data_IF_950885075730
#
_entry.id   IF_950885075730
#
_cell.length_a   1.000
_cell.length_b   1.000
_cell.length_c   1.000
_cell.angle_alpha   90.00
_cell.angle_beta   90.00
_cell.angle_gamma   90.00
#
_symmetry.space_group_name_H-M   'P 1'
#
loop_
_entity.id
_entity.type
_entity.pdbx_description
1 polymer ?
#
# COMPACT_ATOMS: atom_id res chain seq x y z
N UNK A 1 -2.14 -3.98 -14.64
CA UNK A 1 -0.95 -4.05 -13.45
C UNK A 1 -1.52 -3.11 -12.30
N UNK A 2 -1.65 -3.89 -10.98
CA UNK A 2 -2.16 -3.07 -9.95
C UNK A 2 -0.44 -2.87 -8.87
N UNK A 3 -0.61 -1.78 -8.45
CA UNK A 3 0.45 -1.68 -7.84
C UNK A 3 0.27 -1.36 -6.18
N UNK A 4 0.69 -1.80 -5.31
CA UNK A 4 0.57 -1.03 -3.83
C UNK A 4 1.85 -0.08 -3.57
N UNK A 5 1.37 0.94 -3.24
CA UNK A 5 1.74 2.03 -2.83
C UNK A 5 1.72 2.59 -1.40
N UNK A 6 2.85 2.68 -0.26
CA UNK A 6 2.94 3.63 0.55
C UNK A 6 2.62 5.27 0.22
N UNK A 7 1.41 5.95 -0.07
CA UNK A 7 1.37 7.28 -0.45
C UNK A 7 2.13 8.17 0.73
N UNK A 8 2.45 7.99 1.56
CA UNK A 8 3.17 9.00 2.46
C UNK A 8 4.38 8.69 2.78
N UNK A 9 4.78 8.02 1.83
CA UNK A 9 6.54 7.45 1.40
C UNK A 9 7.21 7.38 0.19
N UNK A 10 6.33 7.22 -0.53
CA UNK A 10 6.35 7.27 -2.59
C UNK A 10 6.91 5.83 -2.67
N UNK A 11 6.37 4.94 -1.98
CA UNK A 11 7.38 3.50 -1.78
C UNK A 11 6.30 2.66 -2.33
N UNK A 12 6.94 1.67 -3.35
CA UNK A 12 6.50 0.64 -3.87
C UNK A 12 6.13 -0.45 -3.17
N UNK A 13 5.10 -1.49 -2.51
CA UNK A 13 5.53 -2.26 -1.89
C UNK A 13 5.26 -3.31 -2.29
N UNK A 14 4.31 -3.42 -3.65
CA UNK A 14 4.24 -4.47 -4.34
C UNK A 14 3.99 -4.42 -5.74
N UNK A 15 3.62 -5.12 -6.47
CA UNK A 15 2.61 -5.51 -8.04
C UNK A 15 2.45 -6.90 -8.27
N UNK A 16 1.07 -6.45 -8.77
CA UNK A 16 0.33 -7.81 -8.77
C UNK A 16 -0.40 -7.65 -10.64
N UNK A 17 -0.98 -8.94 -10.76
CA UNK A 17 -1.33 -9.22 -12.33
C UNK A 17 -3.34 -9.04 -12.06
N UNK A 18 -4.02 -8.91 -10.95
CA UNK A 18 -4.67 -8.76 -10.41
C UNK A 18 -5.16 -7.86 -9.40
N UNK A 19 -6.69 -7.15 -9.34
CA UNK A 19 -6.73 -6.18 -7.98
C UNK A 19 -6.55 -7.32 -6.96
N UNK A 20 -7.45 -8.51 -7.07
CA UNK A 20 -7.53 -9.48 -5.77
C UNK A 20 -6.51 -9.77 -5.44
N UNK A 21 -4.95 -10.27 -6.04
CA UNK A 21 -4.16 -10.45 -5.45
C UNK A 21 -3.54 -9.23 -4.70
N UNK A 22 -3.71 -7.69 -4.99
CA UNK A 22 -3.33 -6.69 -4.35
C UNK A 22 -4.01 -6.54 -3.19
N UNK A 23 -4.73 -6.84 -3.25
CA UNK A 23 -6.26 -6.77 -1.83
C UNK A 23 -5.77 -7.84 -1.28
N UNK A 24 -5.73 -9.43 -1.33
CA UNK A 24 -5.03 -10.15 -0.32
C UNK A 24 -3.83 -10.05 0.27
N UNK A 25 -2.89 -8.99 -0.53
CA UNK A 25 -1.44 -8.71 0.18
C UNK A 25 -1.94 -7.92 1.11
N UNK A 26 -2.81 -6.73 1.03
CA UNK A 26 -3.50 -5.92 1.71
C UNK A 26 -3.88 -6.67 3.27
N UNK A 27 -4.80 -7.85 3.58
CA UNK A 27 -5.40 -8.45 4.04
C UNK A 27 -4.36 -8.75 4.98
N UNK A 28 -2.77 -9.59 4.43
CA UNK A 28 -1.81 -10.25 4.61
C UNK A 28 -0.70 -8.83 5.53
N UNK A 29 -1.19 -7.77 4.90
CA UNK A 29 -0.21 -6.33 5.85
C UNK A 29 -1.20 -5.84 6.61
N UNK A 30 -2.38 -6.22 6.83
CA UNK A 30 -3.30 -5.72 8.11
C UNK A 30 -3.93 -7.03 9.53
N UNK A 31 -2.37 -7.70 8.84
CA UNK A 31 -2.59 -8.68 10.06
C UNK A 31 -1.08 -8.61 11.00
N UNK A 32 -0.39 -7.69 10.22
CA UNK A 32 1.24 -7.30 10.81
C UNK A 32 1.13 -6.37 11.39
N UNK A 33 1.93 -6.25 12.36
CA UNK A 33 1.89 -5.45 13.70
C UNK A 33 2.52 -3.91 12.91
N UNK A 34 2.25 -2.78 13.75
CA UNK A 34 2.43 -1.68 12.99
C UNK A 34 3.78 -1.50 12.97
N UNK A 35 4.45 -1.84 14.15
CA UNK A 35 5.73 -1.54 14.40
C UNK A 35 6.78 -2.83 13.84
N UNK A 36 5.92 -3.72 13.25
CA UNK A 36 7.09 -4.79 12.71
C UNK A 36 6.63 -4.44 11.05
N UNK A 37 7.94 -4.87 10.51
CA UNK A 37 7.89 -5.25 9.30
C UNK A 37 6.78 -5.55 8.60
N UNK A 38 6.34 -5.70 7.58
CA UNK A 38 6.91 -4.46 6.49
C UNK A 38 5.98 -3.13 6.94
N UNK A 39 5.18 -3.16 7.74
CA UNK A 39 3.96 -1.91 8.17
C UNK A 39 5.25 -0.80 9.12
N UNK A 40 6.20 -0.94 9.64
CA UNK A 40 7.10 -0.12 9.94
C UNK A 40 7.79 0.80 9.23
N UNK A 41 7.50 2.16 9.35
CA UNK A 41 7.53 3.09 8.33
C UNK A 41 9.17 3.54 7.88
N UNK A 42 9.82 3.80 6.91
CA UNK A 42 10.94 3.41 6.86
C UNK A 42 11.86 4.97 7.26
N UNK A 43 11.03 5.79 8.20
CA UNK A 43 11.36 7.29 8.66
C UNK A 43 11.85 7.01 9.79
N UNK A 44 12.94 7.96 10.37
CA UNK A 44 13.31 7.97 11.67
C UNK A 44 12.26 8.52 12.47
N UNK A 45 11.25 9.13 12.62
CA UNK A 45 10.12 8.97 13.55
C UNK A 45 8.90 7.97 13.18
N UNK A 46 9.42 6.89 12.55
CA UNK A 46 8.22 5.63 12.49
C UNK A 46 7.92 5.30 13.64
N UNK A 47 8.00 5.66 14.98
CA UNK A 47 6.86 5.20 15.92
C UNK A 47 5.62 5.97 16.22
N UNK A 48 5.54 7.24 15.41
CA UNK A 48 4.67 7.98 15.33
C UNK A 48 4.05 8.15 14.02
N UNK A 49 4.55 7.09 13.14
CA UNK A 49 4.40 7.50 11.56
C UNK A 49 3.82 5.77 11.13
N UNK A 50 2.65 5.92 10.18
CA UNK A 50 2.29 4.66 9.81
C UNK A 50 1.96 4.78 8.36
N UNK A 51 1.32 4.10 7.45
CA UNK A 51 1.39 3.78 6.02
C UNK A 51 0.43 3.52 5.59
N UNK A 52 0.11 4.41 4.60
CA UNK A 52 -1.23 4.77 3.51
C UNK A 52 -1.43 3.98 2.20
N UNK A 53 -1.53 2.56 2.61
CA UNK A 53 -1.01 1.97 1.38
C UNK A 53 -2.81 2.40 0.58
N UNK A 54 -1.87 2.56 -0.86
CA UNK A 54 -3.28 2.54 -2.33
C UNK A 54 -2.71 1.55 -3.16
N UNK A 55 -4.19 1.14 -4.00
CA UNK A 55 -3.52 0.40 -4.63
C UNK A 55 -3.83 1.05 -6.12
N UNK A 56 -2.93 1.32 -7.04
CA UNK A 56 -2.90 1.78 -8.39
C UNK A 56 -3.11 0.60 -9.41
N UNK A 57 -4.33 1.08 -9.83
CA UNK A 57 -4.17 0.47 -11.77
C UNK A 57 -3.42 1.06 -12.65
N UNK A 58 -2.84 0.78 -13.21
CA UNK A 58 -2.05 0.67 -14.62
C UNK A 58 -2.27 0.39 -15.94
N UNK A 59 -2.36 0.94 -17.02
CA UNK A 59 -1.78 0.55 -18.08
C UNK A 59 -0.78 0.64 -18.35
N UNK A 60 0.00 -0.78 -18.62
CA UNK A 60 1.30 -1.01 -19.29
C UNK A 60 1.58 -1.18 -20.32
N UNK A 61 0.68 -1.07 -21.32
CA UNK A 61 1.19 -1.50 -22.97
C UNK A 61 1.73 -0.17 -23.61
N UNK A 62 1.93 1.05 -22.64
CA UNK A 62 2.83 1.96 -23.58
C UNK A 62 3.56 1.99 -22.23
N UNK A 63 5.10 2.98 -22.78
CA UNK A 63 5.73 3.84 -21.72
C UNK A 63 6.11 5.16 -22.13
N UNK A 64 5.66 5.90 -21.06
CA UNK A 64 5.38 5.86 -19.68
C UNK A 64 4.30 4.98 -19.48
N UNK A 65 4.09 3.80 -18.74
CA UNK A 65 2.78 3.16 -17.83
C UNK A 65 1.92 4.64 -17.57
N UNK A 66 0.39 4.37 -17.84
CA UNK A 66 -0.67 5.21 -17.78
C UNK A 66 -1.45 4.71 -16.41
N UNK A 67 -1.27 5.55 -15.20
CA UNK A 67 -2.40 5.50 -14.26
C UNK A 67 -3.95 5.60 -15.01
N UNK A 68 -4.24 4.14 -14.67
CA UNK A 68 -6.02 4.12 -14.69
C UNK A 68 -6.88 4.14 -13.64
N UNK A 69 -6.66 4.29 -12.42
CA UNK A 69 -7.08 4.32 -11.55
C UNK A 69 -6.21 4.60 -10.20
N UNK A 70 -6.93 4.90 -8.88
CA UNK A 70 -6.11 4.98 -7.37
C UNK A 70 -6.93 4.85 -6.90
N UNK A 71 -6.92 3.82 -5.43
CA UNK A 71 -7.88 4.04 -4.38
C UNK A 71 -7.47 3.80 -3.23
N UNK A 72 -7.34 4.75 -2.26
CA UNK A 72 -6.76 4.26 -0.62
C UNK A 72 -7.48 3.28 -0.16
N UNK A 73 -6.65 1.90 0.37
CA UNK A 73 -7.05 0.91 0.99
C UNK A 73 -6.79 0.78 2.13
N UNK A 74 -5.48 0.48 2.54
CA UNK A 74 -5.58 0.86 3.38
C UNK A 74 -4.36 1.54 4.84
N UNK A 75 -4.67 2.18 6.03
CA UNK A 75 -4.05 2.63 6.86
C UNK A 75 -3.80 1.77 8.16
N UNK A 76 -2.19 1.86 8.15
CA UNK A 76 -1.69 0.88 9.00
C UNK A 76 -0.71 1.81 9.90
N UNK A 77 -1.33 2.33 11.67
CA UNK A 77 -0.34 2.86 12.07
C UNK A 77 -0.60 2.60 13.93
N UNK A 78 -0.14 3.89 14.97
CA UNK A 78 0.10 3.03 16.20
C UNK A 78 -1.23 2.97 16.89
N UNK A 79 -2.20 3.94 16.33
CA UNK A 79 -3.68 4.05 16.34
C UNK A 79 -4.63 2.68 16.18
N UNK A 80 -3.97 1.80 15.04
CA UNK A 80 -4.62 0.61 14.84
C UNK A 80 -4.60 0.58 12.83
N UNK A 81 -5.40 -0.27 12.84
CA UNK A 81 -5.83 -0.86 11.31
C UNK A 81 -6.95 -0.31 11.03
N UNK A 82 -7.00 0.47 9.73
CA UNK A 82 -8.64 0.81 8.97
C UNK A 82 -8.22 0.68 7.66
N UNK A 83 -9.60 0.12 7.36
CA UNK A 83 -9.40 -0.34 5.75
C UNK A 83 -10.39 0.76 4.92
N UNK A 84 -10.00 1.40 4.27
CA UNK A 84 -11.01 2.41 3.63
C UNK A 84 -11.99 1.69 2.30
N UNK A 85 -13.13 2.39 2.39
CA UNK A 85 -14.49 2.02 1.53
C UNK A 85 -14.30 1.99 -0.22
#
# INVERSE_FOLDING_TARGET
MFVIEDQRHAETVGQFSTHEEAVAELRRLSEVAWDEAPNAAPCGGWRTCGRDYEIIQYDVTRTPWRELSRAEALEVSAAGIRWLP
#
